data_IF_317524653639
#
_entry.id   IF_317524653639
#
_cell.length_a   1.000
_cell.length_b   1.000
_cell.length_c   1.000
_cell.angle_alpha   90.00
_cell.angle_beta   90.00
_cell.angle_gamma   90.00
#
_symmetry.space_group_name_H-M   'P 1'
#
loop_
_entity.id
_entity.type
_entity.pdbx_description
1 polymer ?
#
# COMPACT_ATOMS: atom_id res chain seq x y z
N UNK A 1 17.14 9.13 5.18
CA UNK A 1 16.23 8.89 3.80
C UNK A 1 14.29 8.87 4.77
N UNK A 2 14.08 10.75 4.89
CA UNK A 2 12.61 10.83 5.55
C UNK A 2 11.68 9.71 4.72
N UNK A 3 11.20 9.13 6.22
CA UNK A 3 10.09 8.39 5.98
C UNK A 3 8.93 8.83 5.42
N UNK A 4 8.54 8.16 4.30
CA UNK A 4 7.31 8.89 3.53
C UNK A 4 5.84 8.71 4.06
N UNK A 5 5.55 9.51 4.98
CA UNK A 5 4.63 9.67 6.05
C UNK A 5 3.17 8.39 5.13
N UNK A 6 2.66 8.12 6.56
CA UNK A 6 1.51 7.18 5.57
C UNK A 6 0.32 8.00 5.17
N UNK A 7 -0.73 7.58 4.63
CA UNK A 7 -1.64 8.33 3.71
C UNK A 7 -2.62 8.59 4.70
N UNK A 8 -3.01 9.35 5.30
CA UNK A 8 -3.85 9.18 6.24
C UNK A 8 -5.87 9.07 5.36
N UNK A 9 -6.54 8.26 6.75
CA UNK A 9 -7.64 8.00 6.62
C UNK A 9 -8.64 8.84 7.00
N UNK A 10 -9.77 9.03 6.39
CA UNK A 10 -10.55 10.17 6.62
C UNK A 10 -11.90 9.10 6.99
N UNK A 11 -12.46 8.71 8.11
CA UNK A 11 -13.87 8.05 8.51
C UNK A 11 -15.04 9.57 8.68
N UNK A 12 -15.78 9.02 7.31
CA UNK A 12 -16.44 10.01 7.58
C UNK A 12 -18.21 8.92 7.98
N UNK A 13 -18.23 9.66 9.29
CA UNK A 13 -19.70 9.63 9.79
C UNK A 13 -21.21 9.54 10.05
N UNK A 14 -21.70 8.43 9.40
CA UNK A 14 -23.34 9.31 9.29
C UNK A 14 -24.20 8.75 10.11
N UNK A 15 -23.80 7.66 10.99
CA UNK A 15 -24.79 6.85 11.99
C UNK A 15 -23.89 6.52 13.02
N UNK A 16 -24.55 6.58 14.34
CA UNK A 16 -24.08 6.07 15.41
C UNK A 16 -23.62 5.24 15.30
N UNK A 17 -24.22 3.81 14.74
CA UNK A 17 -23.79 2.46 14.66
C UNK A 17 -22.43 2.66 13.84
N UNK A 18 -22.62 2.99 12.50
CA UNK A 18 -21.34 3.46 11.89
C UNK A 18 -20.40 3.42 12.86
N UNK A 19 -20.02 4.93 13.52
CA UNK A 19 -18.99 5.28 14.21
C UNK A 19 -18.70 3.87 15.51
N UNK A 20 -19.39 3.42 15.73
CA UNK A 20 -18.97 2.34 16.31
C UNK A 20 -17.56 1.54 15.65
N UNK A 21 -17.99 0.77 14.48
CA UNK A 21 -17.29 0.13 13.53
C UNK A 21 -16.69 1.13 12.90
N UNK A 22 -16.25 1.56 12.59
CA UNK A 22 -15.29 2.89 12.27
C UNK A 22 -14.06 3.53 13.19
N UNK A 23 -14.39 2.94 14.76
CA UNK A 23 -13.51 3.80 15.54
C UNK A 23 -12.64 2.92 15.74
N UNK A 24 -13.18 1.33 15.96
CA UNK A 24 -12.56 0.10 16.09
C UNK A 24 -11.18 -0.09 15.39
N UNK A 25 -11.92 -0.03 13.76
CA UNK A 25 -10.46 0.26 12.48
C UNK A 25 -9.64 1.52 12.93
N UNK A 26 -9.68 2.67 12.97
CA UNK A 26 -9.60 3.79 13.00
C UNK A 26 -8.47 3.60 14.22
N UNK A 27 -9.04 2.80 15.17
CA UNK A 27 -7.98 2.48 16.45
C UNK A 27 -6.98 1.64 16.71
N UNK A 28 -7.17 0.63 15.73
CA UNK A 28 -6.11 -0.18 15.04
C UNK A 28 -5.04 0.28 14.20
N UNK A 29 -5.41 0.99 13.34
CA UNK A 29 -5.03 1.93 12.28
C UNK A 29 -4.12 2.81 12.95
N UNK A 30 -4.53 3.71 13.65
CA UNK A 30 -3.71 4.86 14.38
C UNK A 30 -3.96 6.32 13.73
N UNK A 31 -3.60 6.31 12.27
CA UNK A 31 -3.55 7.61 10.93
C UNK A 31 -5.00 7.58 10.40
N UNK A 32 -5.81 7.83 11.71
CA UNK A 32 -7.31 8.39 11.05
C UNK A 32 -7.82 9.85 11.28
N UNK A 33 -8.56 10.82 10.21
CA UNK A 33 -8.95 11.30 10.99
C UNK A 33 -10.61 11.17 10.64
N UNK A 34 -11.34 11.79 11.58
CA UNK A 34 -12.97 11.35 12.06
C UNK A 34 -13.38 13.06 11.34
N UNK A 35 -14.87 13.03 10.56
CA UNK A 35 -15.65 13.76 10.22
C UNK A 35 -17.30 13.34 10.29
N UNK A 36 -17.90 14.28 10.91
CA UNK A 36 -19.25 13.78 10.95
C UNK A 36 -20.19 14.53 9.93
N UNK A 37 -20.41 14.09 9.11
CA UNK A 37 -21.49 14.47 7.69
C UNK A 37 -22.48 13.53 7.42
N UNK A 38 -23.71 13.60 7.12
CA UNK A 38 -24.32 12.66 6.24
C UNK A 38 -24.79 12.94 4.92
N UNK A 39 -23.84 11.76 4.43
CA UNK A 39 -23.44 12.09 2.87
C UNK A 39 -23.39 10.64 2.62
N UNK A 40 -23.64 9.94 1.32
CA UNK A 40 -23.51 9.03 0.75
C UNK A 40 -22.46 9.02 -0.39
N UNK A 41 -21.11 8.58 -0.13
CA UNK A 41 -20.09 8.77 -1.11
C UNK A 41 -20.75 8.35 -3.01
N UNK A 42 -21.30 7.83 -3.01
CA UNK A 42 -21.78 7.66 -4.10
C UNK A 42 -22.75 8.39 -4.80
N UNK A 43 -23.29 9.24 -4.13
CA UNK A 43 -24.36 10.21 -4.82
C UNK A 43 -24.40 11.27 -4.76
N UNK A 44 -22.80 11.82 -4.02
CA UNK A 44 -22.44 12.67 -4.04
C UNK A 44 -20.74 13.21 -3.60
N UNK A 45 -20.61 12.29 -4.96
CA UNK A 45 -19.51 12.42 -5.41
C UNK A 45 -18.64 13.28 -5.10
N UNK A 46 -18.69 14.75 -5.46
CA UNK A 46 -18.07 16.05 -5.70
C UNK A 46 -17.99 16.87 -3.82
N UNK A 47 -19.05 16.05 -3.23
CA UNK A 47 -18.90 16.52 -1.84
C UNK A 47 -17.81 16.20 -0.69
N UNK A 48 -17.45 14.69 -1.82
CA UNK A 48 -16.63 13.60 -0.91
C UNK A 48 -15.21 14.21 -1.30
N UNK A 49 -15.12 14.01 -2.81
CA UNK A 49 -13.56 14.81 -3.14
C UNK A 49 -13.84 16.34 -2.37
N UNK A 50 -14.49 16.88 -2.21
CA UNK A 50 -14.47 18.48 -1.51
C UNK A 50 -13.30 18.33 0.34
N UNK A 51 -14.43 17.34 1.12
CA UNK A 51 -13.73 16.76 1.84
C UNK A 51 -12.70 16.32 2.35
N UNK A 52 -12.41 15.09 0.96
CA UNK A 52 -10.85 14.82 1.28
C UNK A 52 -9.79 16.16 1.13
N UNK A 53 -9.82 17.25 -0.37
CA UNK A 53 -9.24 18.34 -0.33
C UNK A 53 -9.37 19.14 0.59
N UNK A 54 -10.36 19.14 1.58
CA UNK A 54 -10.20 20.04 2.44
C UNK A 54 -9.51 19.79 4.28
N UNK A 55 -9.61 18.24 4.44
CA UNK A 55 -9.00 17.14 5.00
C UNK A 55 -7.52 17.12 4.63
N UNK A 56 -6.59 17.13 3.63
CA UNK A 56 -5.68 16.65 3.01
C UNK A 56 -5.62 15.13 3.29
N UNK A 57 -6.94 14.68 2.75
CA UNK A 57 -6.47 12.97 3.04
C UNK A 57 -6.83 12.37 1.71
N UNK A 58 -6.23 11.06 1.26
CA UNK A 58 -6.62 10.32 -0.02
C UNK A 58 -7.52 9.00 -0.06
N UNK A 59 -7.40 8.65 1.55
CA UNK A 59 -8.02 7.20 1.74
C UNK A 59 -9.72 8.08 2.52
N UNK A 60 -10.79 7.39 2.38
CA UNK A 60 -11.73 6.97 3.01
C UNK A 60 -12.65 6.41 3.29
N UNK A 61 -13.00 6.13 4.38
CA UNK A 61 -14.29 4.85 4.92
C UNK A 61 -15.55 6.08 5.05
N UNK A 62 -17.13 5.06 5.07
CA UNK A 62 -17.97 5.75 5.24
C UNK A 62 -19.12 4.54 5.50
N UNK A 63 -19.85 4.54 6.49
CA UNK A 63 -20.95 3.47 6.85
C UNK A 63 -22.22 4.36 6.73
N UNK A 64 -23.05 4.05 5.52
CA UNK A 64 -24.20 4.78 5.63
C UNK A 64 -24.94 4.34 6.16
N UNK A 65 -26.14 4.89 5.78
CA UNK A 65 -27.65 4.43 6.55
C UNK A 65 -28.16 3.29 6.74
N UNK A 66 -27.94 2.62 5.32
CA UNK A 66 -28.41 1.60 4.85
C UNK A 66 -27.38 0.19 5.30
N UNK A 67 -26.72 0.36 6.16
CA UNK A 67 -25.13 -0.81 6.54
C UNK A 67 -24.40 -1.03 5.45
N UNK A 68 -24.22 -0.08 4.86
CA UNK A 68 -23.24 0.06 3.32
C UNK A 68 -21.95 0.24 4.21
N UNK A 69 -20.93 -0.29 3.49
CA UNK A 69 -19.81 0.22 4.58
C UNK A 69 -18.85 0.48 2.68
N UNK A 70 -18.62 1.92 2.26
CA UNK A 70 -18.06 2.61 1.42
C UNK A 70 -16.49 2.70 1.55
N UNK A 71 -15.84 1.95 0.95
CA UNK A 71 -14.25 2.20 0.84
C UNK A 71 -13.66 3.01 -0.08
N UNK A 72 -12.76 4.57 -0.37
CA UNK A 72 -12.36 4.80 -1.09
C UNK A 72 -11.00 5.57 -1.18
N UNK A 73 -10.61 5.91 -2.20
CA UNK A 73 -9.14 6.75 -2.58
C UNK A 73 -9.38 7.48 -3.97
N UNK A 74 -8.83 8.66 -3.51
CA UNK A 74 -8.12 9.85 -4.26
C UNK A 74 -7.02 10.09 -4.59
N UNK A 75 -7.17 10.27 -6.07
CA UNK A 75 -6.09 10.99 -6.57
C UNK A 75 -5.72 12.73 -7.13
N UNK A 76 -5.18 13.24 -6.97
CA UNK A 76 -5.16 14.69 -7.32
C UNK A 76 -6.61 14.91 -7.12
N UNK A 77 -7.39 14.63 -5.61
CA UNK A 77 -8.66 15.17 -5.07
C UNK A 77 -9.93 14.66 -6.03
N UNK A 78 -9.44 13.72 -7.22
CA UNK A 78 -10.60 13.22 -8.25
C UNK A 78 -10.66 11.67 -6.93
N UNK A 79 -11.95 10.98 -7.03
CA UNK A 79 -12.07 9.50 -6.61
C UNK A 79 -11.17 8.76 -7.83
N UNK A 80 -10.66 8.11 -7.70
CA UNK A 80 -10.17 6.82 -8.54
C UNK A 80 -10.36 4.86 -8.33
N UNK A 81 -10.68 5.06 -7.02
CA UNK A 81 -11.27 3.66 -6.71
C UNK A 81 -12.37 3.50 -6.09
N UNK A 82 -13.43 3.19 -5.59
CA UNK A 82 -14.56 3.20 -4.29
C UNK A 82 -15.54 1.95 -4.77
N UNK A 83 -15.58 1.09 -3.16
CA UNK A 83 -16.14 -0.09 -2.94
C UNK A 83 -16.79 0.34 -1.71
N UNK A 84 -18.21 -1.11 -2.21
CA UNK A 84 -19.36 -0.17 -1.58
C UNK A 84 -19.43 -2.41 -1.32
N UNK A 85 -19.64 -2.20 0.07
CA UNK A 85 -19.91 -3.37 0.13
C UNK A 85 -20.99 -3.21 1.28
N UNK A 86 -22.36 -4.25 1.54
CA UNK A 86 -23.29 -4.13 2.11
C UNK A 86 -22.52 -5.31 3.98
N UNK A 87 -22.62 -4.80 4.58
CA UNK A 87 -22.42 -5.51 6.21
C UNK A 87 -23.91 -6.45 6.41
N UNK A 88 -23.64 -7.89 6.52
CA UNK A 88 -24.29 -8.86 6.63
C UNK A 88 -24.18 -9.15 7.69
N UNK A 89 -22.75 -9.09 8.77
CA UNK A 89 -22.84 -9.53 10.24
C UNK A 89 -21.77 -8.87 10.07
N UNK A 90 -21.68 -8.12 11.66
CA UNK A 90 -20.93 -7.39 12.61
C UNK A 90 -20.23 -8.04 13.92
N UNK A 91 -19.55 -8.21 14.25
CA UNK A 91 -19.29 -8.79 15.57
C UNK A 91 -17.91 -7.66 15.86
N UNK A 92 -17.95 -6.74 16.69
CA UNK A 92 -16.93 -6.00 17.61
C UNK A 92 -16.22 -6.15 18.70
N UNK A 93 -15.08 -6.11 19.13
CA UNK A 93 -14.41 -6.54 19.99
C UNK A 93 -15.17 -6.41 20.76
N UNK A 94 -16.23 -6.12 21.73
CA UNK A 94 -17.31 -6.05 23.17
C UNK A 94 -17.99 -7.94 22.73
N UNK A 95 -17.90 -7.87 21.62
CA UNK A 95 -18.56 -9.03 21.45
C UNK A 95 -18.12 -10.74 21.77
N UNK A 96 -16.65 -10.15 21.22
CA UNK A 96 -15.72 -11.73 21.82
C UNK A 96 -15.29 -11.89 23.25
N UNK A 97 -15.29 -12.83 23.68
CA UNK A 97 -15.11 -12.93 25.34
C UNK A 97 -13.53 -13.29 25.40
N UNK A 98 -12.71 -12.12 25.04
CA UNK A 98 -11.18 -12.23 24.91
C UNK A 98 -10.75 -11.12 25.28
N UNK A 99 -9.56 -10.95 25.60
CA UNK A 99 -9.00 -9.62 25.87
C UNK A 99 -9.13 -8.77 24.34
N UNK A 100 -9.42 -7.27 24.70
CA UNK A 100 -8.72 -6.76 23.70
C UNK A 100 -7.78 -6.48 22.64
N UNK A 101 -7.61 -6.01 21.77
CA UNK A 101 -6.30 -5.69 21.52
C UNK A 101 -5.58 -4.24 21.72
N UNK A 102 -4.36 -4.67 21.47
CA UNK A 102 -3.15 -3.84 22.13
C UNK A 102 -3.19 -2.61 21.08
N UNK A 103 -3.20 -1.55 21.20
CA UNK A 103 -3.41 -0.10 20.33
C UNK A 103 -1.79 -0.56 19.98
N UNK A 104 -1.93 0.59 18.67
CA UNK A 104 -0.37 0.58 18.35
C UNK A 104 0.45 -0.31 17.35
N UNK A 105 0.21 -1.89 18.10
CA UNK A 105 1.53 -2.83 17.67
C UNK A 105 0.90 -2.87 16.02
N UNK A 106 2.30 -3.98 15.60
CA UNK A 106 2.27 -3.93 14.30
C UNK A 106 1.65 -5.21 13.81
N UNK A 107 0.92 -5.21 12.76
CA UNK A 107 0.21 -6.28 12.22
C UNK A 107 0.48 -6.88 10.41
N UNK A 108 0.76 -8.09 10.29
CA UNK A 108 0.54 -8.71 8.81
C UNK A 108 -1.39 -8.19 8.84
N UNK A 109 -0.91 -8.89 6.75
CA UNK A 109 -1.90 -8.78 6.31
C UNK A 109 -2.00 -9.92 5.16
N UNK A 110 -3.02 -10.38 5.52
CA UNK A 110 -3.31 -11.54 5.21
C UNK A 110 -4.68 -11.57 3.85
N UNK A 111 -4.81 -10.78 2.71
CA UNK A 111 -5.43 -11.26 1.37
C UNK A 111 -5.48 -12.87 1.29
N UNK A 112 -6.96 -13.34 0.86
CA UNK A 112 -7.10 -14.62 0.80
C UNK A 112 -8.05 -14.79 -0.60
N UNK A 113 -8.22 -15.47 -1.86
CA UNK A 113 -9.09 -15.76 -2.59
C UNK A 113 -9.22 -14.34 -3.46
N UNK A 114 -9.20 -12.99 -3.41
CA UNK A 114 -9.67 -11.89 -3.75
C UNK A 114 -8.92 -12.11 -5.40
N UNK A 115 -9.22 -12.34 -6.09
CA UNK A 115 -8.95 -12.61 -7.70
C UNK A 115 -9.01 -11.28 -8.39
N UNK A 116 -9.37 -9.83 -7.71
CA UNK A 116 -8.49 -8.78 -8.29
C UNK A 116 -7.68 -8.39 -7.75
N UNK A 117 -6.84 -7.95 -8.55
CA UNK A 117 -5.14 -6.98 -7.84
C UNK A 117 -6.00 -5.77 -7.45
N UNK A 118 -6.68 -4.68 -8.05
CA UNK A 118 -7.03 -3.19 -7.92
C UNK A 118 -8.16 -3.45 -6.52
N UNK A 119 -8.76 -4.83 -5.90
CA UNK A 119 -9.45 -4.68 -4.59
C UNK A 119 -7.99 -4.98 -3.79
N UNK A 120 -7.37 -5.58 -4.17
CA UNK A 120 -6.45 -6.10 -3.02
C UNK A 120 -5.47 -5.08 -2.84
N UNK A 121 -5.27 -4.38 -3.48
CA UNK A 121 -4.49 -3.01 -3.47
C UNK A 121 -4.76 -2.03 -2.83
N UNK A 122 -6.17 -1.81 -3.05
CA UNK A 122 -6.93 -1.12 -2.40
C UNK A 122 -6.68 -1.23 -0.70
N UNK A 123 -6.95 -2.72 -0.46
CA UNK A 123 -7.15 -3.47 1.17
C UNK A 123 -5.79 -3.25 1.80
N UNK A 124 -4.83 -3.30 0.70
CA UNK A 124 -3.16 -3.17 1.24
C UNK A 124 -2.92 -1.60 1.66
N UNK A 125 -3.34 -0.92 0.59
CA UNK A 125 -3.51 0.87 0.92
C UNK A 125 -3.81 1.08 1.83
N UNK A 126 -4.78 0.58 2.38
CA UNK A 126 -5.90 1.09 3.66
C UNK A 126 -5.12 0.22 4.56
N UNK A 127 -4.46 -0.60 5.07
CA UNK A 127 -4.32 -1.36 5.92
C UNK A 127 -2.74 -1.35 6.52
N UNK A 128 -2.13 -0.74 5.56
CA UNK A 128 -0.01 -0.83 5.13
C UNK A 128 -0.05 -0.25 6.51
N UNK A 129 0.74 -0.94 7.18
CA UNK A 129 1.70 -0.39 7.75
C UNK A 129 3.46 -0.05 7.24
N UNK A 130 3.87 1.51 7.38
CA UNK A 130 5.03 1.18 6.87
C UNK A 130 6.32 1.15 7.75
N UNK A 131 7.17 0.27 7.70
CA UNK A 131 8.48 0.16 8.24
C UNK A 131 9.34 -0.60 7.88
N UNK A 132 10.85 0.06 7.72
CA UNK A 132 12.39 -0.66 7.39
C UNK A 132 12.28 -1.63 8.26
N UNK A 133 12.40 -1.77 9.06
CA UNK A 133 13.24 -3.29 10.23
C UNK A 133 11.43 -3.36 11.35
N UNK A 134 11.50 -4.74 11.13
CA UNK A 134 10.62 -4.76 12.26
C UNK A 134 10.55 -6.03 13.49
N UNK A 135 10.08 -5.63 14.88
CA UNK A 135 10.61 -6.97 15.25
C UNK A 135 9.53 -8.02 15.33
N UNK A 136 9.88 -8.86 15.54
CA UNK A 136 9.16 -10.25 14.89
C UNK A 136 8.38 -10.55 16.04
N UNK A 137 8.85 -10.65 17.58
CA UNK A 137 8.35 -10.67 18.92
C UNK A 137 7.11 -9.75 19.01
N UNK A 138 7.08 -8.46 18.05
CA UNK A 138 6.36 -7.62 18.13
C UNK A 138 5.03 -7.86 17.21
N UNK A 139 4.88 -8.38 16.79
CA UNK A 139 3.92 -8.58 15.52
C UNK A 139 2.94 -10.15 15.84
N UNK A 140 1.98 -9.68 16.67
CA UNK A 140 1.04 -11.10 17.20
C UNK A 140 -0.34 -10.56 16.71
N UNK A 141 -0.92 -10.02 16.06
CA UNK A 141 -1.92 -9.85 15.05
C UNK A 141 -1.75 -9.70 13.58
N UNK A 142 -3.03 -9.80 13.22
CA UNK A 142 -3.24 -10.50 11.35
C UNK A 142 -4.63 -9.64 11.17
N UNK A 143 -4.71 -8.79 10.11
CA UNK A 143 -5.58 -8.38 9.79
C UNK A 143 -5.50 -9.27 8.16
N UNK A 144 -6.91 -10.73 8.35
CA UNK A 144 -7.99 -11.09 7.43
C UNK A 144 -8.48 -10.80 6.91
N UNK A 145 -8.21 -10.65 5.04
CA UNK A 145 -9.37 -9.91 4.14
C UNK A 145 -9.67 -11.25 3.21
N UNK A 146 -10.60 -12.21 3.60
CA UNK A 146 -10.91 -13.29 2.58
C UNK A 146 -11.73 -13.32 1.41
N UNK A 147 -12.24 -13.55 0.50
CA UNK A 147 -13.06 -13.61 -0.31
C UNK A 147 -13.50 -15.35 -0.28
N UNK A 148 -14.54 -15.62 0.61
CA UNK A 148 -15.57 -17.31 0.04
C UNK A 148 -16.91 -17.45 -0.84
N UNK A 149 -16.53 -17.18 -1.97
CA UNK A 149 -17.65 -17.42 -3.33
C UNK A 149 -18.23 -15.64 -3.18
N UNK A 150 -19.41 -15.48 -3.08
CA UNK A 150 -19.86 -13.37 -2.74
C UNK A 150 -19.75 -12.88 -1.74
N UNK A 151 -19.09 -13.79 -0.57
CA UNK A 151 -18.78 -12.91 0.77
C UNK A 151 -17.42 -12.82 1.21
N UNK A 152 -17.39 -11.32 1.48
CA UNK A 152 -16.25 -11.33 1.91
C UNK A 152 -15.73 -10.95 3.54
N UNK A 153 -15.05 -11.50 4.10
CA UNK A 153 -14.90 -11.30 5.59
C UNK A 153 -13.18 -10.72 5.77
N UNK A 154 -13.33 -9.65 6.19
CA UNK A 154 -12.57 -8.66 7.08
C UNK A 154 -12.71 -8.87 8.54
N UNK A 155 -11.30 -9.42 9.23
CA UNK A 155 -11.48 -9.63 10.41
C UNK A 155 -10.11 -9.17 10.99
N UNK A 156 -10.15 -9.29 12.62
CA UNK A 156 -8.66 -8.53 12.77
C UNK A 156 -8.68 -10.07 14.62
N UNK A 157 -7.37 -10.24 13.69
CA UNK A 157 -6.98 -11.67 14.66
C UNK A 157 -5.52 -11.72 15.36
N UNK A 158 -5.79 -12.07 16.66
CA UNK A 158 -4.30 -12.47 17.08
C UNK A 158 -3.37 -13.63 16.53
N UNK A 159 -2.54 -13.59 16.68
CA UNK A 159 -1.43 -14.41 16.01
C UNK A 159 -0.45 -14.85 17.62
N UNK A 160 -0.61 -16.43 17.96
CA UNK A 160 0.05 -16.51 18.69
C UNK A 160 1.30 -17.39 18.72
N UNK A 161 2.63 -17.26 19.18
CA UNK A 161 4.17 -17.99 19.02
C UNK A 161 3.75 -19.28 18.51
N UNK A 162 2.59 -20.25 18.85
CA UNK A 162 2.31 -21.50 18.19
C UNK A 162 1.84 -21.06 16.58
N UNK A 163 1.38 -20.06 16.03
CA UNK A 163 0.59 -19.90 15.14
C UNK A 163 -0.69 -20.51 15.35
N UNK A 164 -1.38 -20.45 16.42
CA UNK A 164 -2.57 -20.38 16.50
C UNK A 164 -3.42 -19.05 16.29
N UNK A 165 -4.29 -19.24 15.98
CA UNK A 165 -5.33 -17.85 15.84
C UNK A 165 -6.25 -17.59 16.58
N UNK A 166 -6.96 -16.60 17.50
CA UNK A 166 -7.82 -15.92 17.95
C UNK A 166 -8.23 -14.87 17.14
N UNK A 167 -9.60 -14.87 17.37
CA UNK A 167 -10.55 -13.63 16.75
C UNK A 167 -10.72 -12.69 17.73
N UNK A 168 -10.07 -11.83 17.56
CA UNK A 168 -10.33 -10.20 18.66
C UNK A 168 -11.12 -9.64 18.54
N UNK A 169 -11.45 -9.47 17.18
CA UNK A 169 -12.51 -8.07 16.25
C UNK A 169 -11.61 -7.12 15.96
N UNK A 170 -12.63 -6.21 15.47
CA UNK A 170 -13.59 -6.20 14.90
C UNK A 170 -13.60 -7.87 13.62
N UNK A 171 -14.90 -8.18 13.33
CA UNK A 171 -14.72 -9.14 12.29
C UNK A 171 -16.54 -8.56 11.47
N UNK A 172 -16.34 -8.21 10.44
CA UNK A 172 -17.28 -7.87 9.33
C UNK A 172 -17.08 -9.01 8.50
N UNK A 173 -18.66 -9.36 7.80
CA UNK A 173 -18.92 -10.40 6.88
C UNK A 173 -19.91 -9.74 5.89
N UNK A 174 -19.50 -9.28 4.73
CA UNK A 174 -20.19 -8.58 3.94
C UNK A 174 -20.12 -8.52 2.45
N UNK A 175 -20.88 -8.51 2.12
CA UNK A 175 -21.13 -8.68 0.27
C UNK A 175 -20.56 -7.34 -0.21
N UNK A 176 -20.23 -7.75 -1.20
CA UNK A 176 -19.62 -6.69 -2.52
C UNK A 176 -21.17 -6.22 -3.80
N UNK A 177 -21.52 -5.05 -3.40
CA UNK A 177 -22.54 -4.48 -4.27
C UNK A 177 -22.03 -3.47 -5.29
N UNK A 178 -20.89 -2.51 -5.24
CA UNK A 178 -20.60 -2.41 -6.28
C UNK A 178 -19.48 -1.24 -6.55
N UNK A 179 -18.70 -1.77 -7.00
CA UNK A 179 -17.40 -1.15 -7.41
C UNK A 179 -17.09 -0.41 -8.45
N UNK A 180 -16.64 1.16 -8.24
CA UNK A 180 -16.20 2.17 -9.18
C UNK A 180 -14.94 1.91 -9.31
N UNK A 181 -13.97 2.22 -10.48
CA UNK A 181 -13.33 2.29 -10.78
C UNK A 181 -12.28 3.40 -12.07
N UNK A 182 -11.75 3.85 -12.33
CA UNK A 182 -11.44 4.94 -12.75
C UNK A 182 -10.67 4.64 -14.21
N UNK A 183 -10.69 4.78 -15.10
CA UNK A 183 -9.60 3.98 -16.09
C UNK A 183 -8.90 4.35 -15.65
N UNK A 184 -7.93 3.34 -16.51
CA UNK A 184 -6.15 2.60 -16.60
C UNK A 184 -5.29 3.94 -16.59
N UNK A 185 -5.43 4.95 -17.37
CA UNK A 185 -5.09 5.55 -18.03
C UNK A 185 -4.90 6.14 -16.86
N UNK A 186 -5.85 7.15 -16.23
CA UNK A 186 -5.68 7.84 -14.76
C UNK A 186 -5.18 7.34 -13.62
N UNK A 187 -5.46 5.58 -13.59
CA UNK A 187 -4.93 4.42 -12.44
C UNK A 187 -3.32 4.62 -12.74
N UNK A 188 -2.49 4.61 -13.74
CA UNK A 188 -1.62 4.48 -14.20
C UNK A 188 -0.69 5.68 -13.67
N UNK A 189 -1.10 6.59 -14.11
CA UNK A 189 -0.59 8.11 -13.68
C UNK A 189 -0.62 8.07 -11.92
N UNK A 190 -1.90 7.55 -11.28
CA UNK A 190 -1.74 7.84 -10.17
C UNK A 190 -0.91 7.21 -9.40
N UNK A 191 -0.60 5.51 -10.13
CA UNK A 191 0.44 4.35 -9.69
C UNK A 191 2.06 5.31 -9.40
N UNK A 192 2.21 6.00 -10.63
CA UNK A 192 3.55 6.97 -10.49
C UNK A 192 4.59 6.37 -10.92
N UNK A 193 5.73 7.26 -11.88
CA UNK A 193 6.55 6.63 -12.44
C UNK A 193 7.84 6.01 -12.07
N UNK A 194 7.57 6.33 -10.64
CA UNK A 194 8.93 5.49 -9.54
C UNK A 194 8.70 4.00 -9.37
N UNK A 195 8.07 3.20 -10.55
CA UNK A 195 8.51 2.29 -10.79
C UNK A 195 9.95 1.57 -11.49
N UNK A 196 9.93 2.54 -12.65
CA UNK A 196 11.31 2.37 -13.42
C UNK A 196 12.01 3.39 -13.27
N UNK A 197 12.69 4.11 -12.54
CA UNK A 197 14.00 4.80 -12.43
C UNK A 197 14.92 3.63 -12.86
N UNK A 198 15.17 4.00 -14.06
CA UNK A 198 16.31 3.35 -15.02
C UNK A 198 17.75 3.46 -14.04
N UNK A 199 18.56 2.36 -13.29
CA UNK A 199 19.25 2.47 -12.84
C UNK A 199 20.64 3.21 -13.20
N UNK A 200 21.50 4.03 -12.85
CA UNK A 200 22.39 4.66 -13.36
C UNK A 200 23.54 3.94 -13.37
N UNK A 201 23.41 3.32 -14.74
CA UNK A 201 24.87 2.11 -15.26
C UNK A 201 25.80 2.96 -14.97
N UNK A 202 27.42 2.32 -14.66
CA UNK A 202 28.39 2.76 -14.25
C UNK A 202 28.52 3.36 -13.15
N UNK A 203 27.76 3.89 -12.10
CA UNK A 203 27.98 4.41 -10.99
C UNK A 203 27.47 3.58 -9.73
N UNK A 204 28.26 3.48 -8.71
CA UNK A 204 27.60 2.43 -7.47
C UNK A 204 28.16 3.56 -6.11
N UNK A 205 27.97 3.01 -4.95
CA UNK A 205 28.38 4.22 -3.81
C UNK A 205 29.30 3.22 -2.61
N UNK A 206 29.88 3.20 -2.63
CA UNK A 206 31.05 2.50 -1.74
C UNK A 206 30.67 2.72 -0.66
N UNK A 207 31.33 1.84 0.69
CA UNK A 207 31.08 1.40 1.79
C UNK A 207 31.09 2.85 2.56
N UNK A 208 31.58 3.49 2.10
CA UNK A 208 31.99 4.81 2.80
C UNK A 208 31.15 5.72 1.96
N UNK A 209 30.03 5.71 1.27
CA UNK A 209 28.72 6.55 0.67
C UNK A 209 29.23 7.66 -0.15
N UNK A 210 30.71 7.02 -1.08
CA UNK A 210 31.26 8.13 -1.97
C UNK A 210 30.57 7.10 -2.76
N UNK A 211 30.66 8.70 -4.29
CA UNK A 211 30.00 8.29 -5.57
C UNK A 211 30.91 7.61 -6.94
N UNK A 212 31.11 6.33 -6.84
CA UNK A 212 32.55 5.86 -7.89
C UNK A 212 31.56 5.46 -9.14
N UNK A 213 32.49 6.12 -10.32
CA UNK A 213 31.73 5.64 -11.61
C UNK A 213 32.86 4.71 -12.10
N UNK A 214 32.87 3.73 -12.81
CA UNK A 214 32.98 2.59 -13.55
C UNK A 214 33.39 3.25 -15.17
N UNK A 215 34.93 3.28 -15.69
CA UNK A 215 34.91 3.71 -16.63
C UNK A 215 35.01 2.16 -17.68
N UNK A 216 34.43 1.67 -18.28
CA UNK A 216 34.72 0.56 -19.78
C UNK A 216 36.03 1.04 -20.46
N UNK A 217 37.23 0.79 -20.86
CA UNK A 217 37.76 0.83 -21.60
C UNK A 217 38.17 -0.14 -22.55
N UNK A 218 38.14 -0.21 -23.87
CA UNK A 218 37.64 -1.53 -24.51
C UNK A 218 39.01 -1.78 -24.77
N UNK A 219 39.79 -2.72 -24.77
CA UNK A 219 40.58 -3.44 -25.60
C UNK A 219 41.44 -2.53 -26.92
N UNK A 220 42.44 -1.92 -26.10
CA UNK A 220 43.02 -1.68 -27.26
C UNK A 220 43.95 -2.43 -28.68
N UNK A 221 43.48 -2.68 -29.69
CA UNK A 221 43.97 -3.56 -30.48
C UNK A 221 45.19 -2.50 -30.71
N UNK A 222 46.53 -3.49 -31.18
CA UNK A 222 48.15 -2.69 -31.06
C UNK A 222 48.45 -3.65 -32.63
N UNK A 223 47.69 -4.46 -33.43
CA UNK A 223 47.86 -4.58 -34.79
C UNK A 223 48.56 -3.94 -35.59
N UNK A 224 47.71 -2.22 -35.78
CA UNK A 224 47.51 -1.59 -36.90
C UNK A 224 49.03 -0.52 -36.14
N UNK A 225 49.36 -0.19 -34.80
CA UNK A 225 50.13 0.46 -34.48
C UNK A 225 52.06 -0.03 -35.03
N UNK A 226 52.24 0.51 -35.89
CA UNK A 226 53.46 0.77 -37.00
C UNK A 226 54.54 1.20 -36.52
N UNK A 227 55.24 0.56 -35.31
CA UNK A 227 56.16 1.57 -34.76
C UNK A 227 57.94 1.91 -35.87
N UNK A 228 58.22 3.15 -35.95
CA UNK A 228 58.73 3.50 -36.39
C UNK A 228 60.11 3.00 -36.72
N UNK A 229 60.69 1.92 -37.44
CA UNK A 229 62.20 1.12 -37.62
C UNK A 229 63.33 2.34 -37.71
N UNK A 230 64.00 2.00 -36.89
CA UNK A 230 65.63 2.68 -36.71
C UNK A 230 66.64 1.62 -37.36
N UNK A 231 67.46 2.43 -37.79
CA UNK A 231 68.16 2.10 -38.75
C UNK A 231 68.76 0.73 -38.35
N UNK A 232 69.01 0.48 -37.07
CA UNK A 232 69.34 -0.98 -36.52
C UNK A 232 68.32 -1.98 -36.87
N UNK A 233 67.10 -1.90 -37.60
CA UNK A 233 65.90 -2.73 -37.57
C UNK A 233 65.49 -2.73 -38.63
N UNK A 234 66.33 -2.09 -39.41
CA UNK A 234 66.12 -2.66 -41.02
C UNK A 234 67.44 -3.25 -41.89
N UNK A 235 66.79 -4.68 -42.05
CA UNK A 235 67.71 -5.52 -42.70
C UNK A 235 68.05 -5.21 -43.81
N UNK A 236 69.62 -4.27 -43.52
CA UNK A 236 70.62 -4.27 -45.13
C UNK A 236 70.83 -5.64 -45.26
N UNK A 237 70.13 -6.49 -46.77
CA UNK A 237 70.15 -7.35 -47.49
C UNK A 237 71.63 -7.24 -47.69
N UNK A 238 72.79 -8.01 -47.42
CA UNK A 238 74.19 -8.14 -47.75
C UNK A 238 73.75 -8.66 -49.55
N UNK A 239 74.55 -8.01 -49.83
CA UNK A 239 74.21 -8.39 -51.93
C UNK A 239 75.31 -9.32 -52.03
#
# INVERSE_FOLDING_TARGET
>A
MKSKKRTELLSIVSTKAGEEIQREIAAIRGDSKKVKRDIDPYKDTELTEKLLAKTNTKLFMNINKSNQLVLGRSFNNEIIDMLQFKIVDCKLTKDFDVPGFELHSKYFILLNNIKDKRKENLFIDLLNMRSSKICLEGVNYCWVVSRTDSVFVWKYCRVFNDNSIQDVGPSLNMVLENAYHCGDEKYKLAVGENSNKKKSKNTYKNAFNDKIGVLHIDKQDLKEVKTRKSKAYKLNRAK
#
